data_IF_744425088209
#
_entry.id   IF_744425088209
#
_cell.length_a   1.000
_cell.length_b   1.000
_cell.length_c   1.000
_cell.angle_alpha   90.00
_cell.angle_beta   90.00
_cell.angle_gamma   90.00
#
_symmetry.space_group_name_H-M   'P 1'
#
loop_
_entity.id
_entity.type
_entity.pdbx_description
1 polymer ?
#
# COMPACT_ATOMS: atom_id res chain seq x y z
N UNK A 1 -16.30 -10.50 14.24
CA UNK A 1 -15.67 -11.49 13.21
C UNK A 1 -16.67 -12.85 12.57
N UNK A 2 -17.25 -12.72 11.02
CA UNK A 2 -17.33 -13.72 11.26
C UNK A 2 -16.80 -15.57 11.09
N UNK A 3 -17.88 -15.92 11.78
CA UNK A 3 -17.02 -17.59 12.37
C UNK A 3 -16.77 -18.34 11.29
N UNK A 4 -17.29 -17.63 9.94
CA UNK A 4 -16.36 -18.60 9.03
C UNK A 4 -14.90 -17.96 8.71
N UNK A 5 -14.58 -16.59 9.21
CA UNK A 5 -13.29 -16.33 8.66
C UNK A 5 -12.54 -16.12 9.39
N UNK A 6 -13.16 -16.56 10.83
CA UNK A 6 -12.44 -17.08 12.50
C UNK A 6 -11.60 -18.41 11.59
N UNK A 7 -12.61 -19.87 11.30
CA UNK A 7 -12.29 -20.78 11.36
C UNK A 7 -11.12 -21.03 9.58
N UNK A 8 -11.48 -20.46 8.91
CA UNK A 8 -10.45 -19.88 7.95
C UNK A 8 -8.67 -19.53 8.24
N UNK A 9 -9.03 -18.40 9.09
CA UNK A 9 -7.75 -17.75 9.93
C UNK A 9 -7.46 -18.88 10.22
N UNK A 10 -7.67 -19.60 11.65
CA UNK A 10 -7.42 -20.64 12.54
C UNK A 10 -6.44 -21.42 11.42
N UNK A 11 -7.61 -21.80 10.71
CA UNK A 11 -6.46 -23.36 9.31
C UNK A 11 -5.20 -22.32 9.07
N UNK A 12 -5.39 -21.43 8.58
CA UNK A 12 -4.25 -20.86 7.54
C UNK A 12 -2.94 -20.33 8.86
N UNK A 13 -3.63 -20.38 9.73
CA UNK A 13 -2.80 -19.75 11.32
C UNK A 13 -1.56 -21.35 11.10
N UNK A 14 -1.89 -22.47 11.16
CA UNK A 14 -1.29 -24.09 11.13
C UNK A 14 -0.36 -24.08 10.12
N UNK A 15 -0.63 -23.68 9.09
CA UNK A 15 0.16 -23.80 7.89
C UNK A 15 1.79 -23.20 8.10
N UNK A 16 2.70 -24.31 7.38
CA UNK A 16 4.02 -23.53 7.30
C UNK A 16 4.31 -21.97 6.82
N UNK A 17 5.18 -21.41 7.74
CA UNK A 17 5.43 -19.92 7.33
C UNK A 17 5.52 -19.94 5.86
N UNK A 18 5.85 -20.71 4.78
CA UNK A 18 6.23 -20.25 3.46
C UNK A 18 4.95 -20.52 2.85
N UNK A 19 3.96 -21.56 3.03
CA UNK A 19 2.52 -21.83 2.78
C UNK A 19 1.77 -21.03 2.91
N UNK A 20 2.09 -20.04 4.40
CA UNK A 20 0.88 -18.95 4.83
C UNK A 20 1.48 -17.96 3.82
N UNK A 21 2.43 -17.64 3.70
CA UNK A 21 2.76 -16.49 2.50
C UNK A 21 2.14 -16.66 1.53
N UNK A 22 2.44 -17.66 1.20
CA UNK A 22 1.98 -18.10 -0.64
C UNK A 22 0.10 -17.82 -0.44
N UNK A 23 -0.35 -18.05 0.39
CA UNK A 23 -1.80 -18.11 0.81
C UNK A 23 -2.70 -16.60 1.24
N UNK A 24 -1.27 -15.57 1.67
CA UNK A 24 -2.06 -13.85 1.75
C UNK A 24 -1.54 -13.85 0.50
N UNK A 25 -0.02 -13.98 -0.32
CA UNK A 25 -0.12 -13.52 -1.58
C UNK A 25 -1.44 -13.78 -2.66
N UNK A 26 -2.06 -14.87 -2.39
CA UNK A 26 -3.06 -14.76 -3.38
C UNK A 26 -4.16 -14.02 -2.70
N UNK A 27 -4.92 -13.96 -1.63
CA UNK A 27 -5.63 -13.21 -1.14
C UNK A 27 -5.52 -11.71 -1.85
N UNK A 28 -4.14 -11.21 -1.24
CA UNK A 28 -4.34 -9.84 -1.89
C UNK A 28 -4.13 -9.81 -2.96
N UNK A 29 -3.58 -10.62 -3.92
CA UNK A 29 -3.95 -10.45 -5.42
C UNK A 29 -5.60 -10.74 -5.81
N UNK A 30 -5.76 -11.10 -5.26
CA UNK A 30 -7.74 -11.38 -5.10
C UNK A 30 -8.41 -9.87 -4.99
N UNK A 31 -7.60 -8.89 -4.16
CA UNK A 31 -8.30 -7.82 -3.60
C UNK A 31 -7.82 -6.68 -4.13
N UNK A 32 -6.58 -7.13 -5.05
CA UNK A 32 -5.90 -6.02 -6.01
C UNK A 32 -6.95 -5.78 -7.32
N UNK A 33 -8.32 -6.17 -7.38
CA UNK A 33 -9.12 -6.09 -8.27
C UNK A 33 -9.11 -4.47 -9.32
N UNK A 34 -8.36 -4.30 -9.84
CA UNK A 34 -7.66 -2.83 -10.62
C UNK A 34 -8.96 -2.90 -11.44
N UNK A 35 -9.97 -1.65 -11.31
CA UNK A 35 -10.82 -1.37 -12.10
C UNK A 35 -10.18 -0.13 -13.01
N UNK A 36 -10.23 -0.79 -14.13
CA UNK A 36 -9.03 0.22 -15.01
C UNK A 36 -9.71 1.70 -14.94
N UNK A 37 -11.12 2.54 -14.56
CA UNK A 37 -11.57 3.41 -14.19
C UNK A 37 -10.78 4.43 -13.29
N UNK A 38 -10.56 3.79 -12.13
CA UNK A 38 -9.41 4.03 -10.95
C UNK A 38 -8.25 4.13 -11.66
N UNK A 39 -7.51 3.64 -11.93
CA UNK A 39 -6.04 3.60 -13.12
C UNK A 39 -6.16 5.07 -13.90
N UNK A 40 -7.23 5.39 -14.38
CA UNK A 40 -7.80 6.21 -15.35
C UNK A 40 -7.66 7.46 -14.56
N UNK A 41 -8.33 7.69 -13.79
CA UNK A 41 -8.37 8.96 -12.64
C UNK A 41 -7.20 9.03 -11.74
N UNK A 42 -6.30 8.18 -11.16
CA UNK A 42 -5.21 8.75 -10.70
C UNK A 42 -4.27 8.82 -11.71
N UNK A 43 -4.18 8.17 -12.77
CA UNK A 43 -3.59 9.26 -14.09
C UNK A 43 -3.55 10.57 -14.52
N UNK A 44 -4.67 11.23 -14.45
CA UNK A 44 -5.63 12.24 -14.60
C UNK A 44 -4.93 12.83 -13.13
N UNK A 45 -5.23 12.44 -12.12
CA UNK A 45 -4.95 13.09 -10.93
C UNK A 45 -3.76 13.57 -10.62
N UNK A 46 -2.89 12.66 -10.96
CA UNK A 46 -1.48 12.82 -11.00
C UNK A 46 -0.81 13.68 -12.15
N UNK A 47 -1.39 13.95 -13.21
CA UNK A 47 -0.82 14.52 -14.13
C UNK A 47 -1.29 15.91 -13.65
N UNK A 48 -2.71 16.72 -13.09
CA UNK A 48 -2.96 17.62 -12.68
C UNK A 48 -2.26 18.07 -11.61
N UNK A 49 -1.90 17.62 -10.56
CA UNK A 49 -1.05 17.66 -9.41
C UNK A 49 0.53 18.26 -9.99
N UNK A 50 1.19 18.00 -10.82
CA UNK A 50 2.35 17.78 -11.54
C UNK A 50 2.32 19.44 -12.47
N UNK A 51 1.28 19.44 -13.17
CA UNK A 51 1.56 20.22 -13.59
C UNK A 51 0.74 21.95 -12.53
N UNK A 52 0.26 21.36 -11.50
CA UNK A 52 0.13 22.35 -10.21
C UNK A 52 1.52 22.94 -10.01
N UNK A 53 2.11 22.24 -9.51
CA UNK A 53 3.00 21.85 -8.88
C UNK A 53 4.58 22.54 -9.90
N UNK A 54 4.58 22.33 -11.19
CA UNK A 54 5.38 23.04 -11.68
C UNK A 54 4.70 24.81 -12.20
N UNK A 55 3.49 24.83 -12.02
CA UNK A 55 3.33 26.27 -12.07
C UNK A 55 2.87 27.22 -10.27
N UNK A 56 3.72 26.32 -9.68
CA UNK A 56 3.98 26.97 -7.97
C UNK A 56 2.91 27.09 -6.94
N UNK A 57 1.89 26.14 -7.97
CA UNK A 57 0.10 26.51 -7.27
C UNK A 57 0.18 25.24 -5.98
N UNK A 58 1.39 24.59 -5.69
CA UNK A 58 1.27 23.42 -4.86
C UNK A 58 2.73 23.74 -4.18
N UNK A 59 3.36 23.37 -3.14
CA UNK A 59 5.03 23.53 -2.58
C UNK A 59 4.92 22.04 -2.16
N UNK A 60 6.13 21.55 -2.42
CA UNK A 60 6.67 20.21 -2.45
C UNK A 60 7.82 20.53 -0.84
N UNK A 61 8.37 19.35 -0.59
CA UNK A 61 9.11 19.39 0.45
C UNK A 61 10.21 18.19 -0.03
N UNK A 62 11.67 18.74 0.31
CA UNK A 62 12.96 18.17 -0.41
C UNK A 62 12.85 16.23 0.23
N UNK A 63 12.69 16.01 -0.54
CA UNK A 63 13.00 14.18 0.23
C UNK A 63 13.81 13.81 1.22
N UNK A 64 15.26 14.41 1.38
CA UNK A 64 15.90 14.50 2.67
C UNK A 64 15.55 14.86 3.31
N UNK A 65 14.95 16.06 3.61
CA UNK A 65 14.39 16.56 5.10
C UNK A 65 13.10 15.81 5.59
N UNK A 66 12.57 15.28 4.55
CA UNK A 66 11.15 14.06 4.61
C UNK A 66 11.67 13.01 5.55
N UNK A 67 12.88 12.37 4.77
CA UNK A 67 13.93 11.27 5.38
C UNK A 67 14.58 11.21 6.71
N UNK A 68 14.77 12.69 7.04
CA UNK A 68 16.28 12.42 7.96
C UNK A 68 14.83 12.99 9.25
N UNK A 69 13.68 13.28 9.21
CA UNK A 69 12.46 12.96 10.17
C UNK A 69 12.41 11.71 10.88
N UNK A 70 12.41 10.56 9.79
CA UNK A 70 12.59 9.14 10.30
C UNK A 70 13.61 8.48 10.27
N UNK A 71 14.98 9.04 10.10
CA UNK A 71 15.96 8.21 10.29
C UNK A 71 16.28 8.05 11.66
N UNK A 72 15.58 8.55 12.73
CA UNK A 72 15.86 7.96 13.98
C UNK A 72 15.17 6.75 14.28
N UNK A 73 13.86 6.48 13.86
CA UNK A 73 12.52 5.69 13.90
C UNK A 73 13.13 3.97 13.28
N UNK A 74 14.17 4.54 12.34
CA UNK A 74 14.83 2.74 11.33
C UNK A 74 15.72 2.39 12.56
N UNK A 75 15.79 2.54 13.89
CA UNK A 75 16.71 2.25 14.44
C UNK A 75 15.82 1.66 15.61
N UNK A 76 14.90 1.13 15.74
CA UNK A 76 14.27 0.11 16.54
C UNK A 76 14.60 -1.10 16.24
N UNK A 77 15.18 -1.86 17.70
CA UNK A 77 16.04 -3.19 18.43
C UNK A 77 14.43 -4.47 17.52
#
# INVERSE_FOLDING_TARGET
>A
MNEHIKKLTEEASKLPPADRAELVEGILRSLDATDPRFDQMWTEEAKDRLAAYRRGEIEAYDLNDVLAKHRSDAKRP
#
